data_IF_551165036915
#
_entry.id   IF_551165036915
#
_cell.length_a   1.000
_cell.length_b   1.000
_cell.length_c   1.000
_cell.angle_alpha   90.00
_cell.angle_beta   90.00
_cell.angle_gamma   90.00
#
_symmetry.space_group_name_H-M   'P 1'
#
loop_
_entity.id
_entity.type
_entity.pdbx_description
1 polymer ?
#
# COMPACT_ATOMS: atom_id res chain seq x y z
N UNK A 1 -9.89 24.18 0.33
CA UNK A 1 -9.14 23.25 0.71
C UNK A 1 -7.66 23.22 1.16
N UNK A 2 -7.34 22.82 2.09
CA UNK A 2 -6.52 22.79 2.76
C UNK A 2 -5.08 22.19 2.39
N UNK A 3 -5.58 20.61 1.70
CA UNK A 3 -4.79 19.63 1.34
C UNK A 3 -5.04 19.12 0.48
N UNK A 4 -4.28 18.81 -0.61
CA UNK A 4 -4.03 17.87 -1.58
C UNK A 4 -4.45 16.24 -1.47
N UNK A 5 -3.73 15.71 -0.98
CA UNK A 5 -3.90 14.60 -0.32
C UNK A 5 -4.19 14.58 1.38
N UNK A 6 -4.55 13.50 1.70
CA UNK A 6 -4.90 12.64 2.70
C UNK A 6 -4.67 11.36 3.12
N UNK A 7 -3.65 10.99 4.00
CA UNK A 7 -3.35 9.47 4.25
C UNK A 7 -3.85 8.89 5.33
N UNK A 8 -4.66 8.34 5.23
CA UNK A 8 -5.66 7.33 6.46
C UNK A 8 -5.00 5.84 6.47
N UNK A 9 -4.48 6.23 7.93
CA UNK A 9 -3.47 4.96 8.43
C UNK A 9 -4.56 3.82 9.62
N UNK A 10 -4.91 2.96 8.80
CA UNK A 10 -5.79 2.41 9.54
C UNK A 10 -5.06 1.04 10.24
N UNK A 11 -5.82 0.46 11.51
CA UNK A 11 -5.37 -0.59 12.16
C UNK A 11 -5.57 -2.23 11.44
N UNK A 12 -5.24 -2.74 11.59
CA UNK A 12 -4.66 -4.33 10.70
C UNK A 12 -6.02 -5.04 11.14
N UNK A 13 -7.25 -4.47 10.86
CA UNK A 13 -8.43 -5.46 11.61
C UNK A 13 -9.82 -5.27 10.96
N UNK A 14 -10.46 -5.97 10.17
CA UNK A 14 -11.48 -5.55 9.48
C UNK A 14 -12.73 -5.01 10.61
N UNK A 15 -13.02 -3.26 11.14
CA UNK A 15 -13.46 -2.87 12.25
C UNK A 15 -14.43 -1.73 11.61
N UNK A 16 -15.41 -1.50 12.12
CA UNK A 16 -16.25 -0.31 11.36
C UNK A 16 -15.24 1.05 10.99
N UNK A 17 -14.36 1.18 11.85
CA UNK A 17 -13.14 2.42 11.48
C UNK A 17 -12.10 2.18 10.48
N UNK A 18 -11.92 0.67 9.88
CA UNK A 18 -11.49 0.68 9.07
C UNK A 18 -12.34 0.51 7.01
N UNK A 19 -13.48 -0.29 7.89
CA UNK A 19 -14.21 -0.04 6.58
C UNK A 19 -14.56 1.33 6.39
N UNK A 20 -14.91 2.26 6.95
CA UNK A 20 -15.15 3.44 7.24
C UNK A 20 -13.85 4.49 6.11
N UNK A 21 -12.73 4.00 6.70
CA UNK A 21 -11.55 4.69 6.35
C UNK A 21 -11.35 4.33 4.58
N UNK A 22 -11.90 2.99 4.42
CA UNK A 22 -11.76 2.37 2.91
C UNK A 22 -12.82 2.78 1.86
N UNK A 23 -14.46 3.19 2.86
CA UNK A 23 -14.81 3.59 1.68
C UNK A 23 -14.86 4.88 1.73
N UNK A 24 -14.04 5.86 2.60
CA UNK A 24 -13.56 7.16 2.28
C UNK A 24 -13.06 7.50 1.50
N UNK A 25 -11.91 6.40 0.96
CA UNK A 25 -10.69 6.89 0.34
C UNK A 25 -10.80 6.57 -1.52
N UNK A 26 -9.83 6.94 -1.76
CA UNK A 26 -9.87 6.90 -3.35
C UNK A 26 -8.55 6.05 -3.94
N UNK A 27 -8.00 5.73 -3.27
CA UNK A 27 -6.97 4.41 -3.58
C UNK A 27 -6.62 3.91 -2.31
N UNK A 28 -6.19 2.67 -2.71
CA UNK A 28 -5.47 1.40 -1.69
C UNK A 28 -4.34 0.97 -1.79
N UNK A 29 -3.31 1.85 -0.48
CA UNK A 29 -1.83 0.95 -0.61
C UNK A 29 -1.78 0.01 0.66
N UNK A 30 -1.53 -1.39 -0.03
CA UNK A 30 -1.77 -2.65 1.21
C UNK A 30 -0.47 -2.95 1.09
N UNK A 31 0.50 -2.57 2.03
CA UNK A 31 2.15 -3.17 2.87
C UNK A 31 1.49 -4.48 3.03
N UNK A 32 2.35 -5.78 2.32
CA UNK A 32 1.92 -7.03 2.41
C UNK A 32 3.24 -7.46 2.55
N UNK A 33 4.21 -8.14 3.79
CA UNK A 33 5.18 -8.76 3.55
C UNK A 33 5.23 -10.42 3.27
N UNK A 34 6.00 -10.77 2.35
CA UNK A 34 6.13 -11.81 1.45
C UNK A 34 6.38 -12.90 3.01
N UNK A 35 5.15 -13.27 3.72
CA UNK A 35 5.00 -14.74 4.34
C UNK A 35 3.92 -15.40 4.30
N UNK A 36 3.87 -16.37 5.25
CA UNK A 36 2.18 -17.21 4.34
C UNK A 36 1.45 -16.72 5.25
N UNK A 37 1.57 -16.06 6.51
CA UNK A 37 1.01 -15.45 7.63
C UNK A 37 -0.01 -14.39 7.12
N UNK A 38 0.65 -13.72 6.94
CA UNK A 38 0.56 -11.87 6.29
C UNK A 38 -0.17 -12.56 5.36
N UNK A 39 0.12 -13.29 4.11
CA UNK A 39 -0.57 -13.77 2.75
C UNK A 39 -2.11 -14.12 2.94
N UNK A 40 -1.98 -14.89 4.14
CA UNK A 40 -3.08 -15.58 4.46
C UNK A 40 -4.65 -14.82 4.56
N UNK A 41 -3.57 -14.09 6.23
CA UNK A 41 -4.78 -12.77 6.48
C UNK A 41 -4.91 -11.74 5.54
N UNK A 42 -4.14 -11.30 4.76
CA UNK A 42 -4.27 -10.46 4.01
C UNK A 42 -5.45 -10.55 2.58
N UNK A 43 -5.60 -12.53 1.98
CA UNK A 43 -6.48 -12.97 1.72
C UNK A 43 -8.00 -12.91 1.93
N UNK A 44 -7.94 -13.47 3.53
CA UNK A 44 -9.11 -13.40 4.21
C UNK A 44 -9.43 -11.91 4.33
N UNK A 45 -9.10 -10.71 4.48
CA UNK A 45 -9.35 -9.59 4.42
C UNK A 45 -10.44 -8.90 3.37
N UNK A 46 -9.80 -9.23 2.06
CA UNK A 46 -9.77 -9.13 0.85
C UNK A 46 -11.80 -9.76 0.46
N UNK A 47 -11.38 -11.29 0.93
CA UNK A 47 -12.80 -12.17 0.70
C UNK A 47 -13.77 -11.40 1.94
N UNK A 48 -13.83 -11.30 3.06
CA UNK A 48 -14.60 -10.35 3.85
C UNK A 48 -14.65 -8.48 3.20
N UNK A 49 -13.98 -7.72 2.72
CA UNK A 49 -14.38 -6.75 2.42
C UNK A 49 -15.02 -6.98 0.85
N UNK A 50 -14.84 -7.45 0.00
CA UNK A 50 -15.68 -8.24 -1.21
C UNK A 50 -17.16 -8.60 -0.64
N UNK A 51 -17.43 -9.51 0.11
CA UNK A 51 -18.40 -9.63 0.40
C UNK A 51 -19.24 -8.56 1.19
N UNK A 52 -18.60 -8.02 2.05
CA UNK A 52 -19.55 -6.57 2.44
C UNK A 52 -19.89 -5.24 1.27
N UNK A 53 -18.54 -4.90 0.73
CA UNK A 53 -18.97 -4.24 -0.89
C UNK A 53 -20.06 -4.67 -1.41
N UNK A 54 -19.99 -6.08 -1.70
CA UNK A 54 -21.24 -6.74 -2.67
C UNK A 54 -22.70 -6.56 -2.23
N UNK A 55 -22.47 -6.64 -0.81
CA UNK A 55 -23.99 -6.22 0.43
C UNK A 55 -24.40 -5.24 0.19
N UNK A 56 -23.55 -4.29 0.43
CA UNK A 56 -23.97 -2.43 0.15
C UNK A 56 -23.95 -2.11 -1.33
N UNK A 57 -23.53 -2.41 -2.20
CA UNK A 57 -24.39 -2.74 -3.85
C UNK A 57 -25.31 -3.32 -3.81
N UNK A 58 -25.69 -4.69 -3.52
CA UNK A 58 -27.05 -5.01 -3.38
C UNK A 58 -28.48 -4.36 -2.27
N UNK A 59 -27.88 -3.83 -1.06
CA UNK A 59 -29.18 -3.85 -0.40
C UNK A 59 -28.98 -2.13 -0.36
N UNK A 60 -28.02 -1.00 -1.11
CA UNK A 60 -28.30 0.19 -0.56
C UNK A 60 -27.90 0.59 -1.87
N UNK A 61 -27.37 0.20 -2.75
CA UNK A 61 -26.99 1.07 -4.34
C UNK A 61 -25.51 1.63 -4.13
N UNK A 62 -24.63 1.43 -3.05
CA UNK A 62 -23.75 1.95 -2.71
C UNK A 62 -22.47 1.02 -3.66
N UNK A 63 -22.06 1.54 -4.66
CA UNK A 63 -20.97 1.06 -5.67
C UNK A 63 -20.03 1.93 -4.92
N UNK A 64 -18.63 0.91 -4.58
CA UNK A 64 -17.25 1.80 -3.91
C UNK A 64 -16.34 1.30 -4.87
N UNK A 65 -16.01 2.46 -6.11
CA UNK A 65 -14.81 1.97 -6.93
C UNK A 65 -13.79 2.81 -6.54
N UNK A 66 -12.34 2.40 -6.63
CA UNK A 66 -11.05 2.75 -6.39
C UNK A 66 -10.16 3.25 -7.94
N UNK A 67 -9.98 4.59 -7.90
CA UNK A 67 -8.88 5.16 -8.90
C UNK A 67 -7.67 4.14 -8.90
N UNK A 68 -7.74 3.71 -7.69
CA UNK A 68 -5.97 2.05 -7.80
C UNK A 68 -6.27 1.61 -6.45
N UNK A 69 -5.65 0.17 -6.29
CA UNK A 69 -5.19 -0.32 -5.44
C UNK A 69 -4.08 -1.21 -5.57
N UNK A 70 -3.13 -0.61 -4.80
CA UNK A 70 -1.56 -1.01 -5.35
C UNK A 70 -1.13 -2.30 -3.78
N UNK A 71 -0.61 -3.13 -4.25
CA UNK A 71 0.00 -4.24 -3.19
C UNK A 71 1.73 -3.89 -3.29
N UNK A 72 1.96 -3.37 -2.19
CA UNK A 72 3.61 -3.23 -1.54
C UNK A 72 4.41 -4.33 -1.07
N UNK A 73 4.69 -4.70 -1.70
CA UNK A 73 5.97 -6.19 -1.10
C UNK A 73 6.67 -4.94 -0.02
N UNK A 74 6.84 -5.66 1.58
CA UNK A 74 7.27 -4.80 2.47
C UNK A 74 7.88 -5.69 3.30
N UNK A 75 8.97 -5.41 3.97
CA UNK A 75 10.03 -6.02 4.95
C UNK A 75 10.44 -7.02 4.35
N UNK A 76 10.87 -7.06 3.41
CA UNK A 76 11.61 -8.41 1.95
C UNK A 76 12.62 -8.78 2.96
N UNK A 77 13.33 -9.67 2.96
CA UNK A 77 14.46 -10.41 3.75
C UNK A 77 14.80 -11.42 2.70
N UNK A 78 16.19 -10.55 2.18
CA UNK A 78 16.14 -11.82 0.85
C UNK A 78 17.22 -12.73 1.08
N UNK A 79 17.39 -13.17 2.69
CA UNK A 79 17.75 -14.64 3.00
C UNK A 79 17.32 -15.68 3.43
N UNK A 80 15.97 -15.04 3.15
CA UNK A 80 14.61 -16.10 3.46
C UNK A 80 14.23 -16.75 2.54
N UNK A 81 14.22 -17.87 1.69
CA UNK A 81 14.12 -18.35 0.85
C UNK A 81 12.40 -18.89 0.75
N UNK A 82 11.76 -19.30 1.56
CA UNK A 82 10.11 -19.18 2.05
C UNK A 82 10.13 -18.19 1.38
N UNK A 83 10.22 -16.67 1.39
CA UNK A 83 9.66 -15.76 0.85
C UNK A 83 9.89 -15.55 -0.55
N UNK A 84 10.88 -16.39 -1.34
CA UNK A 84 10.51 -16.28 -2.71
C UNK A 84 9.12 -16.87 -3.10
N UNK A 85 8.64 -18.21 -2.53
CA UNK A 85 7.12 -18.88 -2.88
C UNK A 85 6.14 -18.22 -2.20
N UNK A 86 6.08 -17.33 -1.70
CA UNK A 86 5.14 -16.60 -1.24
C UNK A 86 4.73 -15.53 -2.01
N UNK A 87 6.38 -14.37 -2.36
CA UNK A 87 5.92 -13.59 -3.35
C UNK A 87 5.31 -14.11 -4.79
N UNK A 88 5.51 -15.10 -5.25
CA UNK A 88 5.31 -16.14 -6.04
C UNK A 88 3.77 -16.17 -6.26
N UNK A 89 2.86 -16.67 -4.84
CA UNK A 89 2.16 -16.38 -4.45
C UNK A 89 0.92 -15.11 -4.69
N UNK A 90 1.64 -14.14 -4.12
CA UNK A 90 1.11 -12.72 -3.80
C UNK A 90 1.16 -12.15 -5.56
N UNK A 91 2.26 -11.94 -5.90
CA UNK A 91 2.21 -11.99 -7.40
C UNK A 91 0.80 -12.96 -8.26
N UNK A 92 0.70 -14.04 -8.73
CA UNK A 92 -0.68 -14.65 -9.16
C UNK A 92 -2.10 -14.33 -8.81
N UNK A 93 -1.78 -14.07 -7.07
CA UNK A 93 -3.27 -13.57 -6.75
C UNK A 93 -3.06 -12.09 -6.64
N UNK A 94 -2.31 -11.32 -6.72
CA UNK A 94 -2.58 -9.50 -7.39
C UNK A 94 -2.46 -8.95 -8.60
N UNK A 95 -1.73 -9.84 -9.22
CA UNK A 95 -1.04 -9.37 -10.53
C UNK A 95 -0.61 -7.96 -10.38
N UNK A 96 -1.27 -7.19 -11.65
CA UNK A 96 -0.69 -5.87 -12.22
C UNK A 96 -0.86 -5.40 -11.14
N UNK A 97 -1.82 -4.98 -9.39
CA UNK A 97 -1.80 -4.51 -8.42
C UNK A 97 -0.40 -4.31 -7.90
N UNK A 98 0.36 -5.59 -7.71
CA UNK A 98 1.52 -6.13 -6.88
C UNK A 98 2.52 -4.77 -7.80
N UNK A 99 3.24 -3.47 -6.95
CA UNK A 99 3.99 -2.76 -7.83
C UNK A 99 5.06 -3.55 -7.81
N UNK A 100 6.28 -3.30 -8.95
CA UNK A 100 7.34 -3.48 -9.07
C UNK A 100 8.68 -2.61 -7.89
N UNK A 101 8.46 -3.01 -6.71
CA UNK A 101 9.32 -2.21 -6.08
C UNK A 101 8.76 -3.12 -4.74
N UNK A 102 9.81 -3.26 -4.26
CA UNK A 102 9.66 -3.46 -2.61
C UNK A 102 10.78 -2.88 -1.49
N UNK A 103 10.32 -3.03 -0.66
CA UNK A 103 10.66 -2.17 0.77
C UNK A 103 11.29 -3.39 2.03
N UNK A 104 12.93 -3.36 1.15
CA UNK A 104 13.66 -4.16 1.94
C UNK A 104 13.68 -3.94 3.93
N UNK A 105 13.45 -5.16 4.24
CA UNK A 105 13.97 -5.45 6.04
C UNK A 105 15.08 -4.46 6.00
N UNK A 106 15.47 -3.67 6.80
CA UNK A 106 16.62 -3.22 6.89
C UNK A 106 16.68 -2.90 8.53
N UNK A 107 17.76 -2.51 9.13
CA UNK A 107 18.39 -1.88 9.90
C UNK A 107 18.07 -0.22 9.97
N UNK A 108 18.11 0.47 9.17
CA UNK A 108 17.87 1.72 8.54
C UNK A 108 16.46 2.24 9.36
N UNK A 109 15.07 1.24 8.59
CA UNK A 109 14.01 1.42 9.17
C UNK A 109 14.19 1.13 10.41
N UNK A 110 14.06 0.00 11.03
CA UNK A 110 14.47 -0.37 12.35
C UNK A 110 14.86 1.03 13.25
N UNK A 111 16.06 1.14 12.97
CA UNK A 111 16.33 2.30 13.62
C UNK A 111 15.80 3.86 13.56
N UNK A 112 15.05 4.11 12.46
CA UNK A 112 14.55 5.39 11.99
C UNK A 112 12.98 5.50 12.94
N UNK A 113 12.60 4.38 13.38
CA UNK A 113 11.26 3.89 13.86
C UNK A 113 11.36 3.70 15.37
N UNK A 114 12.96 3.24 15.96
CA UNK A 114 12.79 3.59 17.30
C UNK A 114 13.56 5.01 17.47
N UNK A 115 13.72 5.94 16.79
CA UNK A 115 13.56 7.38 17.15
C UNK A 115 12.10 7.87 16.61
N UNK A 116 11.15 7.44 16.42
CA UNK A 116 9.87 7.79 15.99
C UNK A 116 10.03 8.72 14.57
N UNK A 117 11.27 8.37 13.70
CA UNK A 117 11.60 8.88 12.77
C UNK A 117 11.21 8.53 11.51
N UNK A 118 11.79 9.29 9.96
CA UNK A 118 11.42 7.76 9.19
C UNK A 118 12.83 7.74 8.12
N UNK A 119 13.07 7.07 7.57
CA UNK A 119 14.70 6.64 6.75
C UNK A 119 15.06 8.39 5.85
N UNK A 120 13.99 9.41 5.87
CA UNK A 120 14.22 10.49 5.46
C UNK A 120 14.81 11.58 6.39
N UNK A 121 14.59 11.79 7.80
CA UNK A 121 15.13 12.07 8.85
C UNK A 121 16.48 11.79 9.46
N UNK A 122 17.07 10.91 8.52
CA UNK A 122 18.60 10.25 9.11
C UNK A 122 19.73 11.18 8.55
N UNK A 123 19.66 11.91 9.24
CA UNK A 123 21.20 13.04 8.81
C UNK A 123 22.63 12.00 8.60
N UNK A 124 22.72 11.46 9.67
CA UNK A 124 23.91 10.05 9.66
C UNK A 124 23.50 8.68 9.75
N UNK A 125 23.66 7.78 9.31
CA UNK A 125 23.48 6.68 9.69
C UNK A 125 25.31 5.90 9.78
N UNK A 126 25.02 5.54 11.04
CA UNK A 126 26.26 4.37 11.91
C UNK A 126 26.64 3.10 10.40
N UNK A 127 26.09 2.44 10.15
CA UNK A 127 25.82 1.66 9.36
C UNK A 127 26.67 1.32 7.94
N UNK A 128 26.15 0.48 6.93
CA UNK A 128 26.40 0.35 5.68
C UNK A 128 25.80 1.26 5.12
N UNK A 129 26.48 2.56 4.09
CA UNK A 129 26.14 3.50 3.53
C UNK A 129 25.45 3.10 2.25
N UNK A 130 25.37 1.53 1.73
CA UNK A 130 25.16 0.77 0.42
C UNK A 130 23.47 0.23 0.88
N UNK A 131 23.54 -0.09 2.21
CA UNK A 131 22.13 -0.43 3.06
C UNK A 131 21.14 0.39 3.10
N UNK A 132 22.03 1.75 3.84
CA UNK A 132 20.59 3.27 3.91
C UNK A 132 20.39 3.78 2.38
N UNK A 133 21.29 3.92 1.55
CA UNK A 133 20.75 4.15 0.14
C UNK A 133 19.79 3.06 -0.25
N UNK A 134 20.29 2.00 -0.50
CA UNK A 134 18.95 1.05 -0.82
C UNK A 134 17.78 1.14 -0.06
N UNK A 135 17.58 0.96 1.64
CA UNK A 135 16.25 1.95 1.37
C UNK A 135 15.28 2.45 0.99
N UNK A 136 16.94 4.21 1.08
CA UNK A 136 15.73 5.31 0.79
C UNK A 136 15.31 5.08 -1.00
N UNK A 137 16.21 4.43 -1.36
CA UNK A 137 16.09 4.03 -2.97
C UNK A 137 14.59 3.60 -2.95
N UNK A 138 14.10 2.83 -2.70
CA UNK A 138 13.01 1.68 -2.65
C UNK A 138 11.75 2.74 -2.00
N UNK A 139 12.11 3.59 -1.04
CA UNK A 139 11.42 4.29 -0.96
C UNK A 139 10.69 5.61 -1.77
N UNK A 140 11.88 5.87 -2.10
CA UNK A 140 11.73 7.07 -3.46
C UNK A 140 10.82 6.58 -4.54
N UNK A 141 10.81 5.26 -4.81
CA UNK A 141 10.45 4.32 -6.25
C UNK A 141 8.98 4.36 -5.43
N UNK A 142 8.60 3.75 -4.04
CA UNK A 142 7.10 3.29 -4.30
C UNK A 142 6.47 5.32 -4.21
N UNK A 143 7.17 6.02 -2.98
CA UNK A 143 6.47 7.30 -3.21
C UNK A 143 6.11 7.43 -4.90
N UNK A 144 7.05 7.47 -5.96
CA UNK A 144 7.15 7.95 -7.14
C UNK A 144 5.70 7.08 -7.56
N UNK A 145 5.48 5.69 -7.68
CA UNK A 145 4.36 4.74 -8.26
C UNK A 145 3.30 5.25 -7.75
N UNK A 146 3.01 5.80 -6.10
CA UNK A 146 1.88 6.12 -5.80
C UNK A 146 0.98 7.72 -5.89
N UNK A 147 2.52 8.43 -5.68
CA UNK A 147 2.15 10.05 -6.88
C UNK A 147 1.90 10.04 -8.33
N UNK A 148 2.43 9.26 -9.35
CA UNK A 148 1.93 9.12 -10.82
C UNK A 148 0.56 8.42 -10.40
N UNK A 149 0.31 7.48 -9.75
CA UNK A 149 -1.40 7.11 -9.75
C UNK A 149 -2.34 8.32 -9.03
N UNK A 150 -1.92 8.82 -8.25
CA UNK A 150 -2.71 10.31 -7.91
C UNK A 150 -2.96 11.06 -9.06
N UNK A 151 -1.70 11.49 -9.55
CA UNK A 151 -2.26 12.26 -10.84
C UNK A 151 -3.42 11.75 -11.91
N UNK A 152 -2.92 10.43 -12.33
CA UNK A 152 -3.73 9.94 -12.94
C UNK A 152 -5.09 9.84 -12.88
N UNK A 153 -5.45 9.76 -11.54
CA UNK A 153 -6.34 9.96 -10.84
C UNK A 153 -7.48 10.97 -11.47
N UNK A 154 -6.75 12.72 -10.70
CA UNK A 154 -6.76 13.55 -11.00
C UNK A 154 -7.27 13.94 -12.38
N UNK A 155 -6.47 13.43 -13.18
CA UNK A 155 -6.62 14.36 -14.68
C UNK A 155 -7.79 13.77 -14.92
N UNK A 156 -8.74 11.97 -14.87
CA UNK A 156 -9.69 11.53 -15.35
C UNK A 156 -10.76 12.38 -14.91
N UNK A 157 -10.46 12.79 -13.55
CA UNK A 157 -11.48 13.57 -12.74
C UNK A 157 -12.14 15.18 -13.47
N UNK A 158 -10.59 15.52 -14.00
CA UNK A 158 -10.88 16.22 -15.19
C UNK A 158 -11.26 16.71 -16.23
N UNK A 159 -10.80 15.38 -16.69
CA UNK A 159 -11.66 15.10 -18.11
C UNK A 159 -12.92 14.84 -17.83
N UNK A 160 -13.39 13.84 -16.76
CA UNK A 160 -15.15 13.64 -16.41
C UNK A 160 -15.47 14.87 -16.74
N UNK A 161 -15.17 15.67 -15.76
CA UNK A 161 -15.79 17.24 -15.40
C UNK A 161 -15.74 18.06 -16.63
N UNK A 162 -15.24 18.30 -17.71
CA UNK A 162 -15.76 18.83 -18.78
C UNK A 162 -16.22 18.18 -19.92
N UNK A 163 -16.63 16.44 -19.81
CA UNK A 163 -16.86 15.93 -20.88
C UNK A 163 -18.94 15.97 -20.45
N UNK A 164 -19.01 16.64 -19.03
CA UNK A 164 -20.35 16.75 -18.53
C UNK A 164 -20.82 18.22 -18.88
N UNK A 165 -20.00 19.02 -19.12
CA UNK A 165 -20.29 20.51 -19.75
C UNK A 165 -20.65 20.33 -21.25
#
# INVERSE_FOLDING_TARGET
DEYDVIIIDSPPSLSYITINGIMASNGIVMPLPPNALDYASASQFWNLFSDLSNEMLAKRGIDKEFDFIHVLLSRVDTAESTSDIVRTWIQATYKEKVLPVEIPKTAVTSSASAEFSTVYDIQKYDGSARTFKRARDAYDQFVGYVESSIRAAWDKQVASSKASK
#
